data_IF_664092744361
#
_entry.id   IF_664092744361
#
_cell.length_a   1.000
_cell.length_b   1.000
_cell.length_c   1.000
_cell.angle_alpha   90.00
_cell.angle_beta   90.00
_cell.angle_gamma   90.00
#
_symmetry.space_group_name_H-M   'P 1'
#
loop_
_entity.id
_entity.type
_entity.pdbx_description
1 polymer ?
#
# COMPACT_ATOMS: atom_id res chain seq x y z
N UNK A 1 27.37 5.26 -8.15
CA UNK A 1 26.83 5.42 -7.98
C UNK A 1 27.00 5.37 -7.77
N UNK A 2 27.40 5.75 -7.72
CA UNK A 2 27.40 5.72 -7.86
C UNK A 2 27.22 5.76 -7.71
N UNK A 3 27.55 6.02 -7.49
CA UNK A 3 27.47 5.88 -8.17
C UNK A 3 27.57 5.92 -7.11
N UNK A 4 27.41 6.02 -7.34
CA UNK A 4 27.45 5.70 -7.36
C UNK A 4 27.28 5.53 -6.99
N UNK A 5 27.00 6.13 -6.86
CA UNK A 5 27.01 5.52 -6.72
C UNK A 5 26.58 5.60 -6.49
N UNK A 6 27.14 6.19 -5.55
CA UNK A 6 26.90 5.88 -5.55
C UNK A 6 26.53 5.44 -5.17
N UNK A 7 27.14 5.98 -4.22
CA UNK A 7 26.86 5.77 -4.30
C UNK A 7 26.54 5.42 -4.38
N UNK A 8 26.27 5.69 -3.77
CA UNK A 8 25.61 5.46 -3.73
C UNK A 8 25.82 5.06 -3.34
N UNK A 9 25.91 5.03 -2.59
CA UNK A 9 25.17 4.27 -2.79
C UNK A 9 25.22 4.01 -2.40
N UNK A 10 24.99 3.83 -2.52
CA UNK A 10 24.78 3.24 -2.80
C UNK A 10 24.38 3.17 -2.43
N UNK A 11 24.07 3.09 -2.44
CA UNK A 11 23.56 3.38 -2.24
C UNK A 11 22.73 3.41 -3.01
N UNK A 12 22.57 2.76 -2.83
CA UNK A 12 22.70 2.59 -3.13
C UNK A 12 22.08 2.99 -3.39
N UNK A 13 21.89 2.73 -4.14
CA UNK A 13 21.17 1.98 -3.98
C UNK A 13 20.53 1.94 -4.09
N UNK A 14 20.11 1.88 -4.49
CA UNK A 14 19.33 0.99 -4.29
C UNK A 14 18.53 0.36 -3.65
N UNK A 15 18.06 0.34 -4.48
CA UNK A 15 17.48 -0.83 -3.49
C UNK A 15 16.18 -1.07 -3.26
N UNK A 16 15.19 0.10 -3.05
CA UNK A 16 13.87 -0.19 -2.91
C UNK A 16 13.06 -0.98 -3.89
N UNK A 17 11.68 -1.03 -3.36
CA UNK A 17 10.68 -1.53 -4.85
C UNK A 17 10.05 -0.31 -5.29
N UNK A 18 10.73 0.31 -5.36
CA UNK A 18 9.82 2.17 -5.42
C UNK A 18 9.06 1.98 -6.91
N UNK A 19 8.61 1.19 -7.61
CA UNK A 19 7.83 1.63 -8.97
C UNK A 19 6.17 1.29 -8.57
N UNK A 20 5.58 1.88 -9.16
CA UNK A 20 4.14 2.23 -8.79
C UNK A 20 3.07 0.59 -9.31
N UNK A 21 2.03 0.23 -8.43
CA UNK A 21 1.25 -0.07 -9.15
C UNK A 21 -0.25 0.61 -9.28
N UNK A 22 -0.74 0.58 -10.63
CA UNK A 22 -1.73 1.07 -10.65
C UNK A 22 -2.72 0.09 -10.57
N UNK A 23 -4.03 0.75 -9.55
CA UNK A 23 -5.72 -0.13 -9.36
C UNK A 23 -6.33 0.83 -10.24
N UNK A 24 -6.86 0.77 -11.33
CA UNK A 24 -8.21 1.10 -12.03
C UNK A 24 -9.69 0.07 -11.75
N UNK A 25 -10.37 1.11 -10.85
CA UNK A 25 -11.99 0.70 -10.68
C UNK A 25 -12.56 1.34 -11.14
N UNK A 26 -13.13 1.04 -12.17
CA UNK A 26 -14.88 1.18 -12.81
C UNK A 26 -15.63 2.26 -11.77
N UNK A 27 -16.38 3.10 -12.32
CA UNK A 27 -17.40 3.39 -11.41
C UNK A 27 -18.83 2.51 -11.31
N UNK A 28 -19.05 1.40 -12.52
CA UNK A 28 -19.92 0.33 -12.22
C UNK A 28 -19.51 -0.76 -11.29
N UNK A 29 -18.36 -0.82 -11.65
CA UNK A 29 -18.01 -1.92 -10.94
C UNK A 29 -17.39 -2.27 -9.35
N UNK A 30 -17.66 -0.92 -8.98
CA UNK A 30 -16.86 -0.90 -7.54
C UNK A 30 -18.11 -1.27 -6.15
N UNK A 31 -17.01 -1.60 -5.27
CA UNK A 31 -18.12 -2.60 -4.33
C UNK A 31 -17.81 -1.34 -2.95
N UNK A 32 -18.61 0.15 -2.97
CA UNK A 32 -18.06 0.75 -2.05
C UNK A 32 -18.21 0.14 -0.60
N UNK A 33 -17.11 0.12 0.85
CA UNK A 33 -17.35 -0.25 1.93
C UNK A 33 -16.69 -1.58 2.14
N UNK A 34 -16.56 -2.34 1.03
CA UNK A 34 -16.12 -3.50 0.94
C UNK A 34 -14.35 -3.52 1.23
N UNK A 35 -13.85 -3.89 1.71
CA UNK A 35 -12.11 -4.61 2.14
C UNK A 35 -11.63 -5.23 0.93
N UNK A 36 -10.85 -4.09 0.34
CA UNK A 36 -10.20 -5.43 -0.90
C UNK A 36 -8.42 -5.22 -0.44
N UNK A 37 -7.79 -5.92 -1.55
CA UNK A 37 -6.30 -6.16 -1.19
C UNK A 37 -6.02 -5.91 -2.94
N UNK A 38 -4.80 -5.21 -3.11
CA UNK A 38 -3.96 -5.23 -4.40
C UNK A 38 -2.67 -6.53 -4.27
N UNK A 39 -2.06 -6.73 -5.10
CA UNK A 39 -0.79 -7.97 -5.43
C UNK A 39 -0.12 -8.02 -4.57
N UNK A 40 0.29 -8.95 -3.97
CA UNK A 40 1.44 -8.92 -3.22
C UNK A 40 2.79 -8.51 -3.96
N UNK A 41 3.65 -7.87 -3.57
CA UNK A 41 4.91 -7.10 -4.02
C UNK A 41 6.27 -7.17 -3.10
N UNK A 42 7.17 -7.35 -3.35
CA UNK A 42 8.48 -7.63 -2.87
C UNK A 42 8.25 -6.38 -1.73
N UNK A 43 8.60 -6.46 -0.60
CA UNK A 43 9.17 -5.40 0.37
C UNK A 43 10.87 -5.53 0.64
N UNK A 44 11.50 -4.61 -0.28
CA UNK A 44 13.04 -4.87 -0.18
C UNK A 44 13.88 -3.82 1.02
N UNK A 45 13.26 -2.98 1.27
CA UNK A 45 13.75 -2.01 2.60
C UNK A 45 13.16 -1.72 3.30
N UNK A 46 13.41 -0.92 4.48
CA UNK A 46 12.56 -0.71 5.81
C UNK A 46 11.90 0.53 5.52
N UNK A 47 11.67 1.43 4.59
CA UNK A 47 10.69 2.68 4.08
C UNK A 47 9.52 2.21 4.04
N UNK A 48 8.73 3.12 3.78
CA UNK A 48 6.96 2.98 4.33
C UNK A 48 6.64 2.78 2.93
N UNK A 49 5.38 2.08 2.98
CA UNK A 49 4.86 1.86 1.50
C UNK A 49 4.19 3.12 1.23
N UNK A 50 4.33 3.75 0.24
CA UNK A 50 3.82 4.85 -0.65
C UNK A 50 2.24 4.36 -1.69
N UNK A 51 1.20 5.32 -1.19
CA UNK A 51 -0.18 5.12 -1.98
C UNK A 51 -0.30 6.38 -2.26
N UNK A 52 -1.03 7.21 -3.22
CA UNK A 52 -2.11 7.50 -3.92
C UNK A 52 -3.08 7.65 -4.14
N UNK A 53 -4.17 8.25 -3.81
CA UNK A 53 -5.68 8.29 -4.37
C UNK A 53 -5.38 9.10 -5.76
N UNK A 54 -5.50 9.04 -6.88
CA UNK A 54 -5.54 9.67 -8.09
C UNK A 54 -6.82 10.03 -8.83
N UNK A 55 -8.00 9.24 -8.04
CA UNK A 55 -9.28 9.72 -8.40
C UNK A 55 -9.79 10.82 -8.51
N UNK A 56 -10.45 11.10 -10.08
CA UNK A 56 -10.76 12.56 -9.95
C UNK A 56 -12.45 12.72 -9.87
N UNK A 57 -13.15 11.51 -9.24
CA UNK A 57 -14.47 11.78 -9.38
C UNK A 57 -14.97 11.59 -7.81
N UNK A 58 -13.87 12.04 -6.88
CA UNK A 58 -14.08 12.79 -5.41
C UNK A 58 -14.60 11.61 -4.40
N UNK A 59 -14.38 10.43 -4.73
CA UNK A 59 -14.36 9.18 -3.47
C UNK A 59 -13.04 9.40 -2.72
N UNK A 60 -13.40 9.14 -1.39
CA UNK A 60 -12.14 8.72 -0.18
C UNK A 60 -11.98 7.19 -0.72
N UNK A 61 -10.55 6.88 0.19
CA UNK A 61 -10.29 5.96 -0.15
C UNK A 61 -9.71 5.66 1.26
N UNK A 62 -9.88 4.40 2.26
CA UNK A 62 -9.67 3.90 3.90
C UNK A 62 -7.99 2.84 3.19
N UNK A 63 -6.93 3.48 3.88
CA UNK A 63 -5.63 1.84 3.08
C UNK A 63 -4.78 1.87 4.38
N UNK A 64 -4.51 0.28 4.40
CA UNK A 64 -3.10 0.23 5.26
C UNK A 64 -2.58 -0.76 4.38
N UNK A 65 -1.25 -1.32 5.73
CA UNK A 65 -0.61 -2.25 4.85
C UNK A 65 -0.74 -3.78 5.42
N UNK A 66 -0.61 -4.72 4.23
CA UNK A 66 -1.08 -6.45 4.38
C UNK A 66 0.79 -6.99 4.01
N UNK A 67 0.89 -7.80 4.79
CA UNK A 67 2.15 -8.61 4.72
C UNK A 67 1.84 -10.39 4.88
N UNK A 68 2.87 -10.83 3.77
CA UNK A 68 2.99 -12.59 4.02
C UNK A 68 4.52 -12.54 3.66
N UNK A 69 4.45 -14.32 3.89
CA UNK A 69 5.92 -14.79 3.04
C UNK A 69 5.72 -15.41 2.35
N UNK A 70 4.47 -15.62 1.21
CA UNK A 70 3.75 -16.77 1.08
C UNK A 70 3.14 -15.87 -0.07
N UNK A 71 3.27 -14.87 -1.33
CA UNK A 71 2.55 -14.32 -2.24
C UNK A 71 1.35 -14.91 -3.00
N UNK A 72 1.05 -16.37 -2.63
CA UNK A 72 0.44 -17.32 -3.37
C UNK A 72 -0.75 -17.57 -2.44
N UNK A 73 -0.58 -16.78 -1.44
CA UNK A 73 -1.53 -17.10 -0.62
C UNK A 73 -2.63 -16.03 -0.09
N UNK A 74 -4.29 -16.52 0.01
CA UNK A 74 -5.38 -15.51 0.25
C UNK A 74 -5.43 -14.90 1.84
N UNK A 75 -4.68 -15.74 2.34
CA UNK A 75 -4.89 -14.75 3.55
C UNK A 75 -4.04 -13.48 3.90
N UNK A 76 -5.01 -12.92 4.79
CA UNK A 76 -4.19 -11.48 5.42
C UNK A 76 -4.32 -11.65 6.44
N UNK A 77 -2.81 -10.98 6.85
CA UNK A 77 -2.43 -10.22 8.08
C UNK A 77 -2.20 -8.51 7.86
N UNK A 78 -2.81 -8.03 8.84
CA UNK A 78 -2.27 -6.51 8.89
C UNK A 78 -0.92 -6.07 9.54
N UNK A 79 -0.22 -5.24 9.67
CA UNK A 79 0.43 -4.66 10.42
C UNK A 79 -0.11 -4.11 11.63
N UNK A 80 0.32 -4.90 12.80
CA UNK A 80 -0.44 -4.08 13.56
C UNK A 80 0.32 -3.06 14.74
N UNK A 81 1.98 -2.62 14.22
CA UNK A 81 2.86 -1.94 14.79
C UNK A 81 3.01 -0.90 13.60
N UNK A 82 2.19 -0.03 13.11
CA UNK A 82 2.13 1.05 12.22
C UNK A 82 1.24 2.15 12.51
N UNK A 83 1.11 3.37 11.65
CA UNK A 83 0.23 4.31 11.34
C UNK A 83 -0.49 3.57 10.22
N UNK A 84 -2.54 3.93 11.00
CA UNK A 84 -2.90 3.47 10.11
C UNK A 84 -3.16 1.68 9.90
N UNK A 85 -3.53 0.89 10.58
CA UNK A 85 -3.42 -0.75 10.74
C UNK A 85 -5.02 -1.30 10.79
N UNK A 86 -4.96 -1.79 10.12
CA UNK A 86 -6.73 -2.78 10.07
C UNK A 86 -6.53 -4.41 9.96
N UNK A 87 -7.11 -4.38 11.14
CA UNK A 87 -7.34 -5.91 10.62
C UNK A 87 -8.48 -6.18 10.00
N UNK A 88 -8.18 -7.73 9.39
CA UNK A 88 -9.39 -7.91 8.30
C UNK A 88 -10.30 -8.25 9.09
N UNK A 89 -10.19 -9.22 10.20
CA UNK A 89 -11.44 -9.43 10.99
C UNK A 89 -12.27 -8.32 11.84
N UNK A 90 -11.91 -6.90 11.26
CA UNK A 90 -12.73 -5.81 12.21
C UNK A 90 -12.30 -5.64 13.23
N UNK A 91 -11.38 -6.50 14.21
CA UNK A 91 -10.94 -6.30 15.17
C UNK A 91 -10.07 -4.76 15.59
N UNK A 92 -9.53 -4.39 14.48
CA UNK A 92 -9.05 -3.36 14.34
C UNK A 92 -9.51 -2.52 13.50
N UNK A 93 -9.75 -1.44 13.24
CA UNK A 93 -10.02 -0.32 12.08
C UNK A 93 -8.80 0.91 12.43
N UNK A 94 -7.90 1.11 12.49
CA UNK A 94 -6.78 1.81 11.96
C UNK A 94 -6.61 2.20 11.11
N UNK A 95 -7.09 2.53 9.88
CA UNK A 95 -6.48 3.26 8.65
C UNK A 95 -6.15 4.65 8.21
N UNK A 96 -5.49 4.36 7.30
CA UNK A 96 -5.61 6.22 6.90
C UNK A 96 -6.53 6.52 6.03
N UNK A 97 -6.93 7.16 5.97
CA UNK A 97 -7.65 8.36 5.11
C UNK A 97 -7.43 8.94 3.88
N UNK A 98 -7.24 8.59 3.11
CA UNK A 98 -7.23 9.26 1.72
C UNK A 98 -8.34 9.98 0.55
N UNK A 99 -8.50 11.32 0.95
CA UNK A 99 -9.32 11.98 0.20
C UNK A 99 -8.82 11.68 -1.21
N UNK A 100 -9.40 12.21 -2.21
CA UNK A 100 -8.97 12.49 -3.98
C UNK A 100 -8.09 13.52 -4.02
N UNK A 101 -6.78 13.38 -4.59
CA UNK A 101 -5.77 14.20 -4.86
C UNK A 101 -4.52 14.17 -3.87
N UNK A 102 -4.78 12.72 -2.58
CA UNK A 102 -3.43 13.07 -1.92
C UNK A 102 -2.84 11.88 -2.07
N UNK A 103 -1.57 11.83 -1.03
CA UNK A 103 -1.15 10.92 -0.87
C UNK A 103 -0.44 10.57 0.23
N UNK A 104 -0.07 9.33 0.80
CA UNK A 104 1.21 9.42 2.19
C UNK A 104 1.78 8.03 2.13
N UNK A 105 2.53 8.07 3.40
CA UNK A 105 3.38 7.54 3.19
C UNK A 105 3.27 6.47 4.70
N UNK A 106 3.11 5.00 4.34
CA UNK A 106 2.50 4.43 5.75
C UNK A 106 3.88 3.68 6.30
N UNK A 107 3.95 4.00 7.15
CA UNK A 107 5.23 3.49 8.24
C UNK A 107 5.07 2.09 8.58
N UNK A 108 5.40 0.90 8.61
CA UNK A 108 5.02 -0.57 9.21
C UNK A 108 6.49 -0.84 8.96
N UNK A 109 6.06 -2.06 9.83
CA UNK A 109 7.52 -2.90 10.27
C UNK A 109 7.27 -4.77 9.47
N UNK A 110 7.16 -4.56 8.15
CA UNK A 110 7.12 -5.62 7.50
C UNK A 110 8.39 -6.35 6.95
N UNK A 111 9.00 -5.53 7.07
CA UNK A 111 10.44 -6.10 6.78
C UNK A 111 11.16 -6.32 7.75
N UNK A 112 11.07 -5.45 8.93
CA UNK A 112 11.07 -5.77 10.15
C UNK A 112 11.13 -6.66 11.07
N UNK A 113 10.02 -7.13 10.57
CA UNK A 113 9.41 -8.82 11.58
C UNK A 113 9.38 -9.99 10.27
N UNK A 114 10.70 -9.26 9.45
CA UNK A 114 10.95 -10.60 8.71
C UNK A 114 9.86 -11.10 7.61
N UNK A 115 8.77 -10.12 7.37
CA UNK A 115 8.08 -10.74 6.28
C UNK A 115 8.61 -10.06 4.94
N UNK A 116 8.65 -10.85 3.49
CA UNK A 116 9.32 -10.63 2.47
C UNK A 116 8.17 -9.75 1.40
N UNK A 117 6.69 -9.74 1.80
CA UNK A 117 5.52 -9.55 0.74
C UNK A 117 4.62 -8.27 1.57
N UNK A 118 4.86 -7.07 0.61
CA UNK A 118 3.50 -6.30 1.49
C UNK A 118 2.56 -6.27 -0.11
N UNK A 119 1.64 -5.20 0.64
CA UNK A 119 0.50 -5.06 -0.40
C UNK A 119 -0.53 -4.07 0.53
N UNK A 120 -0.71 -3.44 -0.43
CA UNK A 120 -1.57 -2.33 -0.02
C UNK A 120 -3.26 -3.03 -0.01
N UNK A 121 -4.40 -2.59 1.55
CA UNK A 121 -5.10 -3.13 1.43
C UNK A 121 -5.89 -2.31 1.56
N UNK A 122 -7.34 -2.04 1.24
CA UNK A 122 -8.04 -0.56 0.66
C UNK A 122 -9.67 -0.86 0.11
N UNK A 123 -10.42 0.46 1.50
CA UNK A 123 -11.83 0.47 1.12
C UNK A 123 -11.81 1.59 0.32
N UNK A 124 -13.17 1.38 -0.95
CA UNK A 124 -13.48 2.37 -1.40
C UNK A 124 -14.27 2.85 -0.54
N UNK A 125 -14.41 4.26 -0.02
CA UNK A 125 -15.64 5.10 1.06
C UNK A 125 -17.07 5.39 -0.19
N UNK A 126 -16.46 5.62 -1.23
CA UNK A 126 -18.20 5.82 -1.71
C UNK A 126 -17.87 4.70 -2.95
N UNK A 127 -19.20 4.26 -3.72
CA UNK A 127 -19.83 3.60 -4.56
C UNK A 127 -20.09 4.12 -5.67
N UNK A 128 -20.05 3.45 -6.94
CA UNK A 128 -20.27 4.12 -8.19
C UNK A 128 -19.51 4.79 -8.72
N UNK A 129 -18.13 5.91 -7.96
CA UNK A 129 -17.18 6.30 -8.63
C UNK A 129 -16.11 5.72 -9.00
N UNK A 130 -15.42 6.48 -10.27
CA UNK A 130 -14.01 5.85 -10.17
C UNK A 130 -13.06 5.94 -9.64
N UNK A 131 -12.17 5.02 -9.42
CA UNK A 131 -11.42 5.01 -8.48
C UNK A 131 -9.99 4.81 -8.95
N UNK A 132 -8.95 5.52 -9.02
CA UNK A 132 -7.48 5.63 -10.06
C UNK A 132 -6.47 5.37 -8.53
N UNK A 133 -5.94 4.48 -7.91
CA UNK A 133 -4.95 4.55 -7.01
C UNK A 133 -3.22 3.71 -7.44
N UNK A 134 -2.74 4.52 -7.07
CA UNK A 134 -1.57 4.12 -6.52
C UNK A 134 -0.36 3.61 -5.83
N UNK A 135 0.37 3.02 -5.59
CA UNK A 135 1.18 2.68 -4.49
C UNK A 135 2.17 1.62 -4.91
N UNK A 136 3.32 2.11 -3.96
CA UNK A 136 4.55 1.07 -3.99
C UNK A 136 4.59 0.06 -2.24
N UNK A 137 5.67 -0.91 -2.68
CA UNK A 137 5.94 -1.35 -1.13
C UNK A 137 6.77 -0.69 -0.44
N UNK A 138 8.03 -0.04 -1.03
CA UNK A 138 8.88 0.87 -0.80
C UNK A 138 8.79 2.27 -1.05
N UNK A 139 9.44 2.99 -0.49
CA UNK A 139 9.49 4.34 -0.96
C UNK A 139 11.10 5.15 -0.64
N UNK A 140 11.11 6.25 -1.40
CA UNK A 140 12.34 7.05 -1.66
C UNK A 140 12.76 8.10 -0.43
#
# INVERSE_FOLDING_TARGET
LVGSEMCIRDRVFSAGNVSDTIINISARSNNGGTPCRSIWREKKDYTSVWCENKSTSGGSLSAWVQRTNNKNTSSVKTVDRYYGSWSYNGATKNMKNLPKGTYYYLPNYVKEDGYKYATLGYIMNKEAVSYHIAWSPDSI
#
